data_IF_387595015077
#
_entry.id   IF_387595015077
#
_cell.length_a   1.000
_cell.length_b   1.000
_cell.length_c   1.000
_cell.angle_alpha   90.00
_cell.angle_beta   90.00
_cell.angle_gamma   90.00
#
_symmetry.space_group_name_H-M   'P 1'
#
loop_
_entity.id
_entity.type
_entity.pdbx_description
1 polymer ?
#
# COMPACT_ATOMS: atom_id res chain seq x y z
N UNK A 1 19.26 -5.98 19.44
CA UNK A 1 19.13 -7.20 18.19
C UNK A 1 18.49 -6.25 16.76
N UNK A 2 18.96 -6.67 15.80
CA UNK A 2 18.40 -5.69 14.16
C UNK A 2 16.93 -6.25 14.11
N UNK A 3 15.96 -5.26 13.84
CA UNK A 3 14.63 -5.65 13.42
C UNK A 3 14.65 -7.00 13.10
N UNK A 4 13.83 -8.09 12.80
CA UNK A 4 13.64 -9.06 12.11
C UNK A 4 14.59 -10.13 12.41
N UNK A 5 15.81 -9.81 13.35
CA UNK A 5 16.62 -11.47 13.81
C UNK A 5 16.04 -12.51 14.47
N UNK A 6 14.78 -12.43 15.07
CA UNK A 6 13.96 -13.59 15.41
C UNK A 6 13.50 -14.27 14.30
N UNK A 7 13.38 -13.70 13.14
CA UNK A 7 12.84 -14.52 12.39
C UNK A 7 13.81 -15.00 10.80
N UNK A 8 14.92 -15.25 11.15
CA UNK A 8 16.23 -15.09 9.81
C UNK A 8 15.88 -17.07 9.06
N UNK A 9 15.87 -17.52 10.13
CA UNK A 9 15.30 -19.12 10.20
C UNK A 9 14.32 -19.49 9.14
N UNK A 10 13.23 -18.69 9.58
CA UNK A 10 12.51 -18.89 8.44
C UNK A 10 12.79 -18.52 7.09
N UNK A 11 13.26 -17.23 6.92
CA UNK A 11 13.61 -16.53 5.35
C UNK A 11 14.72 -17.44 4.87
N UNK A 12 15.73 -17.96 5.52
CA UNK A 12 16.27 -18.86 5.07
C UNK A 12 16.02 -20.61 4.41
N UNK A 13 15.34 -20.88 5.35
CA UNK A 13 14.00 -21.73 4.72
C UNK A 13 13.47 -21.67 3.71
N UNK A 14 13.03 -20.78 3.64
CA UNK A 14 11.60 -20.61 2.35
C UNK A 14 12.85 -19.78 1.33
N UNK A 15 13.92 -19.52 1.36
CA UNK A 15 15.11 -19.11 0.33
C UNK A 15 15.12 -20.78 -0.04
N UNK A 16 15.40 -21.53 0.58
CA UNK A 16 16.10 -22.94 -0.04
C UNK A 16 14.76 -23.33 -0.14
N UNK A 17 13.47 -23.11 0.15
CA UNK A 17 12.55 -23.79 -0.93
C UNK A 17 12.47 -23.84 -2.21
N UNK A 18 12.48 -22.42 -2.80
CA UNK A 18 12.28 -22.27 -4.35
C UNK A 18 10.99 -22.47 -4.67
N UNK A 19 9.98 -22.50 -3.96
CA UNK A 19 9.19 -23.50 -4.77
C UNK A 19 7.94 -21.81 -4.87
N UNK A 20 7.49 -21.92 -5.84
CA UNK A 20 6.21 -20.66 -6.68
C UNK A 20 5.25 -20.94 -5.05
N UNK A 21 5.17 -21.87 -4.08
CA UNK A 21 4.11 -21.94 -3.43
C UNK A 21 4.51 -22.82 -2.21
N UNK A 22 4.36 -22.61 -1.09
CA UNK A 22 5.01 -22.52 0.01
C UNK A 22 3.38 -23.27 0.78
N UNK A 23 3.19 -24.31 1.26
CA UNK A 23 2.05 -24.54 1.99
C UNK A 23 2.86 -24.80 3.72
N UNK A 24 2.60 -24.49 4.77
CA UNK A 24 3.12 -24.99 6.03
C UNK A 24 1.98 -24.64 7.20
N UNK A 25 2.04 -25.54 7.99
CA UNK A 25 1.44 -25.58 9.66
C UNK A 25 1.99 -24.64 10.21
N UNK A 26 1.55 -24.10 11.06
CA UNK A 26 2.05 -22.94 12.27
C UNK A 26 3.25 -23.78 13.29
N UNK A 27 2.87 -25.02 13.59
CA UNK A 27 3.97 -26.09 14.60
C UNK A 27 5.07 -25.77 13.46
N UNK A 28 5.07 -26.01 11.79
CA UNK A 28 6.72 -26.17 11.76
C UNK A 28 7.05 -24.87 11.45
N UNK A 29 6.12 -23.73 11.38
CA UNK A 29 6.96 -22.60 11.57
C UNK A 29 7.45 -22.41 13.26
N UNK A 30 7.18 -22.65 14.10
CA UNK A 30 7.48 -22.80 15.63
C UNK A 30 8.40 -23.65 15.51
N UNK A 31 8.77 -24.93 14.89
CA UNK A 31 10.19 -25.78 14.83
C UNK A 31 11.22 -24.99 13.82
N UNK A 32 11.30 -24.01 12.65
CA UNK A 32 11.99 -23.12 12.15
C UNK A 32 12.72 -22.55 12.88
N UNK A 33 11.98 -21.55 13.71
CA UNK A 33 12.20 -20.78 14.36
C UNK A 33 12.61 -21.29 15.96
N UNK A 34 12.88 -22.26 16.46
CA UNK A 34 13.38 -22.85 17.81
C UNK A 34 12.25 -22.53 18.91
N UNK A 35 11.03 -21.40 18.40
CA UNK A 35 10.16 -21.23 19.35
C UNK A 35 8.99 -21.00 19.28
N UNK A 36 7.86 -20.72 20.26
CA UNK A 36 6.27 -20.51 20.00
C UNK A 36 6.28 -19.64 19.39
N UNK A 37 5.75 -19.75 18.66
CA UNK A 37 4.46 -18.12 18.06
C UNK A 37 3.55 -18.21 18.95
N UNK A 38 3.69 -16.35 18.89
CA UNK A 38 2.84 -15.10 19.84
C UNK A 38 1.18 -15.90 19.98
N UNK A 39 0.51 -15.67 20.78
CA UNK A 39 -0.71 -16.12 20.86
C UNK A 39 -1.58 -15.45 20.48
N UNK A 40 -0.99 -14.29 19.56
CA UNK A 40 -1.83 -13.15 18.91
C UNK A 40 -1.85 -14.07 17.35
N UNK A 41 -0.55 -14.99 16.59
CA UNK A 41 -0.89 -15.43 15.38
C UNK A 41 -1.82 -16.45 15.53
N UNK A 42 -2.29 -17.51 16.83
CA UNK A 42 -3.24 -18.06 16.49
C UNK A 42 -4.71 -17.57 16.74
N UNK A 43 -5.03 -16.72 17.11
CA UNK A 43 -6.18 -15.32 17.11
C UNK A 43 -6.67 -14.63 15.82
N UNK A 44 -5.73 -13.80 15.44
CA UNK A 44 -5.68 -13.01 14.93
C UNK A 44 -5.16 -12.94 13.69
N UNK A 45 -5.93 -12.83 12.29
CA UNK A 45 -5.10 -12.87 11.08
C UNK A 45 -4.43 -11.71 10.45
N UNK A 46 -4.27 -10.71 11.29
CA UNK A 46 -4.11 -9.37 10.93
C UNK A 46 -1.98 -9.78 12.08
N UNK A 47 -1.91 -10.65 12.76
CA UNK A 47 -0.56 -11.02 13.00
C UNK A 47 0.27 -11.22 11.68
N UNK A 48 -0.69 -11.90 10.88
CA UNK A 48 0.40 -12.36 9.70
C UNK A 48 0.42 -11.82 8.90
N UNK A 49 -0.37 -10.07 8.85
CA UNK A 49 -0.02 -8.95 7.86
C UNK A 49 1.27 -8.07 8.46
N UNK A 50 1.20 -7.09 7.42
CA UNK A 50 2.81 -6.07 7.62
C UNK A 50 2.51 -4.90 8.49
N UNK A 51 1.28 -4.98 9.34
CA UNK A 51 1.53 -3.61 10.16
C UNK A 51 1.92 -3.65 11.36
N UNK A 52 3.20 -3.14 11.31
CA UNK A 52 3.68 -2.92 12.67
C UNK A 52 4.50 -3.79 13.72
N UNK A 53 5.05 -3.07 14.56
CA UNK A 53 6.65 -3.06 14.96
C UNK A 53 7.33 -4.07 15.41
N UNK A 54 6.75 -5.94 15.36
CA UNK A 54 7.27 -6.86 15.79
C UNK A 54 7.30 -7.81 14.47
N UNK A 55 7.27 -7.13 13.52
CA UNK A 55 6.81 -7.96 12.13
C UNK A 55 7.63 -9.02 12.04
N UNK A 56 7.04 -10.48 12.20
CA UNK A 56 7.16 -12.05 12.09
C UNK A 56 7.14 -11.81 10.11
N UNK A 57 6.53 -10.74 9.69
CA UNK A 57 6.62 -10.94 8.28
C UNK A 57 7.85 -10.43 7.73
N UNK A 58 9.09 -9.82 8.56
CA UNK A 58 10.70 -9.71 7.89
C UNK A 58 10.89 -11.36 7.24
N UNK A 59 10.30 -12.56 8.13
CA UNK A 59 10.79 -13.39 8.34
C UNK A 59 10.43 -14.06 6.54
N UNK A 60 9.61 -13.80 5.76
CA UNK A 60 8.91 -14.24 4.30
C UNK A 60 8.59 -13.32 3.27
N UNK A 61 9.33 -11.71 3.61
CA UNK A 61 9.28 -10.58 2.79
C UNK A 61 10.75 -10.07 2.45
N UNK A 62 11.55 -11.04 3.37
CA UNK A 62 13.06 -10.85 3.15
C UNK A 62 13.63 -12.10 1.92
N UNK A 63 12.96 -13.07 2.28
CA UNK A 63 12.70 -14.34 1.25
C UNK A 63 12.41 -14.28 0.05
N UNK A 64 11.71 -13.33 -0.53
CA UNK A 64 11.08 -12.74 -1.92
C UNK A 64 9.71 -13.70 -1.69
N UNK A 65 9.03 -14.06 -0.20
CA UNK A 65 7.67 -14.39 -0.37
C UNK A 65 6.42 -13.14 0.23
N UNK A 66 5.28 -14.09 -0.36
CA UNK A 66 4.02 -13.32 0.79
C UNK A 66 3.17 -14.30 1.28
N UNK A 67 2.63 -13.73 2.39
CA UNK A 67 1.36 -14.68 2.52
C UNK A 67 0.38 -15.07 1.31
N UNK A 68 0.05 -15.88 0.79
CA UNK A 68 -1.20 -16.18 -0.46
C UNK A 68 -2.75 -15.79 1.00
N UNK A 69 -2.31 -16.76 1.86
CA UNK A 69 -3.61 -17.14 2.62
C UNK A 69 -3.20 -17.69 4.22
N UNK A 70 -3.92 -17.43 4.78
CA UNK A 70 -3.83 -18.11 6.20
C UNK A 70 -5.07 -18.28 6.98
N UNK A 71 -5.01 -19.96 7.28
CA UNK A 71 -6.40 -20.46 8.09
C UNK A 71 -6.02 -20.62 9.42
N UNK A 72 -6.29 -19.90 10.65
CA UNK A 72 -6.14 -19.62 11.69
C UNK A 72 -6.83 -20.91 12.30
N UNK A 73 -7.78 -21.80 11.79
CA UNK A 73 -8.50 -22.76 12.53
C UNK A 73 -7.85 -24.37 12.12
N UNK A 74 -7.65 -23.89 10.79
CA UNK A 74 -6.27 -25.26 10.88
C UNK A 74 -4.87 -24.94 10.82
N UNK A 75 -4.39 -24.05 11.48
CA UNK A 75 -3.35 -23.52 11.66
C UNK A 75 -2.14 -24.02 10.36
N UNK A 76 -2.52 -23.05 9.39
CA UNK A 76 -1.99 -23.10 7.81
C UNK A 76 -1.51 -22.03 7.61
N UNK A 77 -0.83 -21.89 6.87
CA UNK A 77 -0.82 -20.57 5.95
C UNK A 77 0.09 -21.00 4.69
N UNK A 78 -0.39 -20.21 3.49
CA UNK A 78 0.44 -20.28 2.31
C UNK A 78 1.24 -18.91 1.68
N UNK A 79 2.68 -19.24 1.60
CA UNK A 79 3.19 -18.22 1.16
C UNK A 79 3.43 -18.88 -0.49
N UNK A 80 3.58 -17.43 -1.32
CA UNK A 80 3.65 -17.70 -2.85
C UNK A 80 4.88 -16.77 -2.80
N UNK A 81 5.82 -17.41 -3.68
CA UNK A 81 7.24 -16.45 -4.29
C UNK A 81 6.22 -15.19 -5.10
N UNK A 82 6.95 -13.61 -4.06
CA UNK A 82 6.24 -12.59 -4.79
C UNK A 82 7.35 -12.28 -5.80
N UNK A 83 6.86 -11.66 -7.19
CA UNK A 83 7.16 -10.78 -7.93
C UNK A 83 7.85 -9.36 -7.89
N UNK A 84 8.35 -9.29 -6.76
CA UNK A 84 8.55 -7.99 -6.02
C UNK A 84 9.48 -7.20 -7.08
N UNK A 85 10.70 -8.16 -7.94
CA UNK A 85 11.40 -7.25 -8.92
C UNK A 85 10.53 -6.95 -10.03
N UNK A 86 9.55 -7.31 -10.47
CA UNK A 86 8.69 -7.52 -11.27
C UNK A 86 7.47 -5.86 -11.27
N UNK A 87 7.33 -6.58 -10.26
CA UNK A 87 5.76 -5.02 -9.67
C UNK A 87 6.37 -3.84 -9.38
N UNK A 88 7.90 -3.80 -8.97
CA UNK A 88 8.94 -2.79 -8.92
C UNK A 88 8.99 -2.48 -9.94
N UNK A 89 9.96 -3.20 -10.56
CA UNK A 89 9.90 -2.48 -12.46
C UNK A 89 8.94 -1.76 -12.98
N UNK A 90 7.87 -2.51 -12.54
CA UNK A 90 6.21 -1.91 -13.21
C UNK A 90 6.61 -0.01 -12.41
N UNK A 91 6.16 -0.50 -11.27
CA UNK A 91 6.00 1.08 -10.74
C UNK A 91 7.09 2.10 -11.43
N UNK A 92 8.17 1.53 -11.20
CA UNK A 92 9.17 2.44 -11.95
C UNK A 92 8.76 2.68 -13.56
N UNK A 93 8.17 2.09 -14.42
CA UNK A 93 8.11 2.01 -15.99
C UNK A 93 6.76 3.00 -15.86
N UNK A 94 5.91 3.22 -15.10
CA UNK A 94 4.93 3.81 -14.91
C UNK A 94 4.93 4.97 -14.15
N UNK A 95 5.76 5.46 -13.47
CA UNK A 95 5.94 6.88 -13.13
C UNK A 95 6.84 7.69 -14.11
N UNK A 96 7.03 7.16 -15.00
CA UNK A 96 7.54 7.92 -16.68
C UNK A 96 6.64 8.03 -17.37
N UNK A 97 5.42 7.61 -17.47
CA UNK A 97 4.31 7.62 -18.33
C UNK A 97 3.72 9.07 -17.96
N UNK A 98 2.08 9.31 -18.83
CA UNK A 98 1.48 10.55 -18.76
C UNK A 98 0.31 10.49 -16.80
N UNK A 99 0.85 11.40 -16.27
CA UNK A 99 0.37 11.66 -15.02
C UNK A 99 -1.32 12.61 -14.95
N UNK A 100 -1.76 12.03 -14.25
CA UNK A 100 -3.19 12.73 -13.92
C UNK A 100 -3.33 13.01 -12.11
N UNK A 101 -4.11 13.88 -11.87
CA UNK A 101 -4.31 14.00 -9.99
C UNK A 101 -5.72 14.40 -10.22
N UNK A 102 -5.73 14.15 -8.79
CA UNK A 102 -6.81 13.72 -8.35
C UNK A 102 -6.66 14.90 -6.97
N UNK A 103 -6.75 16.39 -7.18
CA UNK A 103 -6.47 17.52 -6.15
C UNK A 103 -8.06 18.27 -5.54
N UNK A 104 -7.24 18.77 -4.40
CA UNK A 104 -8.54 19.52 -4.11
C UNK A 104 -8.94 21.07 -4.56
N UNK A 105 -8.02 21.27 -5.88
CA UNK A 105 -7.85 22.51 -6.54
C UNK A 105 -8.27 22.20 -7.85
N UNK A 106 -9.02 22.73 -8.58
CA UNK A 106 -9.32 22.52 -10.30
C UNK A 106 -8.27 22.56 -11.33
N UNK A 107 -7.49 24.06 -11.11
CA UNK A 107 -6.75 24.39 -11.58
C UNK A 107 -5.05 24.49 -11.14
N UNK A 108 -4.04 24.64 -11.68
CA UNK A 108 -2.47 24.88 -10.83
C UNK A 108 -2.80 25.86 -10.80
N UNK A 109 -2.51 26.64 -9.31
CA UNK A 109 -1.71 27.85 -8.65
C UNK A 109 -0.56 27.89 -9.08
N UNK A 110 -0.90 29.54 -10.16
CA UNK A 110 0.71 29.91 -10.66
C UNK A 110 1.27 30.40 -9.82
N UNK A 111 2.98 30.17 -10.41
CA UNK A 111 3.91 30.95 -9.06
C UNK A 111 3.79 32.35 -9.06
N UNK A 112 3.68 32.99 -8.48
CA UNK A 112 3.99 34.31 -7.98
C UNK A 112 2.40 34.58 -7.62
N UNK A 113 1.59 34.07 -7.75
CA UNK A 113 -0.15 34.31 -7.50
C UNK A 113 -0.66 34.99 -6.07
N UNK A 114 -1.67 36.37 -5.96
CA UNK A 114 -1.52 36.91 -4.69
C UNK A 114 -2.80 35.86 -3.44
N UNK A 115 -3.13 35.05 -3.89
CA UNK A 115 -3.82 34.15 -3.03
C UNK A 115 -2.78 33.54 -1.73
N UNK A 116 -3.44 32.88 -0.92
CA UNK A 116 -2.99 32.67 0.24
C UNK A 116 -2.56 30.72 0.07
N UNK A 117 -2.03 30.22 -1.22
CA UNK A 117 -2.25 29.13 -1.42
C UNK A 117 -1.35 28.23 -0.41
N UNK A 118 -0.44 28.56 -0.13
CA UNK A 118 0.45 27.79 0.47
C UNK A 118 -0.05 27.54 2.27
N UNK A 119 -0.74 29.11 2.93
CA UNK A 119 -1.94 28.89 3.75
C UNK A 119 -2.82 27.86 4.18
N UNK A 120 -3.66 28.15 3.10
CA UNK A 120 -4.73 26.95 2.81
C UNK A 120 -4.07 25.56 2.41
N UNK A 121 -3.39 25.53 2.12
CA UNK A 121 -2.91 23.58 1.81
C UNK A 121 -2.14 23.76 3.48
N UNK A 122 -1.43 24.47 3.73
CA UNK A 122 -0.65 24.19 4.97
C UNK A 122 -2.26 23.96 6.15
N UNK A 123 -3.69 24.15 6.33
CA UNK A 123 -4.48 23.72 7.03
C UNK A 123 -5.23 22.34 6.23
N UNK A 124 -5.12 21.76 5.40
CA UNK A 124 -5.36 20.30 4.67
C UNK A 124 -4.12 19.51 4.78
N UNK A 125 -2.87 19.91 5.22
CA UNK A 125 -1.86 18.83 5.12
C UNK A 125 -1.88 19.00 6.96
N UNK A 126 -1.59 20.02 7.65
CA UNK A 126 -1.50 19.84 9.06
C UNK A 126 -2.36 20.41 9.85
N UNK A 127 -3.37 20.91 9.51
CA UNK A 127 -4.24 21.35 10.50
C UNK A 127 -5.48 20.20 10.66
N UNK A 128 -6.53 20.53 11.10
CA UNK A 128 -7.73 19.87 11.28
C UNK A 128 -8.51 18.61 10.43
N UNK A 129 -7.99 19.50 9.05
CA UNK A 129 -8.74 19.39 7.71
C UNK A 129 -7.92 18.48 7.07
N UNK A 130 -7.22 17.69 7.16
CA UNK A 130 -5.81 16.54 7.24
C UNK A 130 -6.86 15.07 7.39
N UNK A 131 -7.75 15.09 8.19
CA UNK A 131 -8.56 13.85 8.63
C UNK A 131 -9.59 13.62 7.22
N UNK A 132 -9.76 15.21 6.97
CA UNK A 132 -10.94 15.12 5.81
C UNK A 132 -10.18 14.47 4.73
N UNK A 133 -9.16 15.31 4.49
CA UNK A 133 -8.05 14.42 3.31
C UNK A 133 -8.51 13.23 2.97
N UNK A 134 -7.11 12.79 4.38
CA UNK A 134 -7.28 11.20 4.43
C UNK A 134 -8.91 10.62 3.69
N UNK A 135 -9.35 11.03 5.30
CA UNK A 135 -11.06 10.14 4.49
C UNK A 135 -11.26 10.22 3.00
N UNK A 136 -11.09 11.50 1.86
CA UNK A 136 -11.43 11.29 0.62
C UNK A 136 -10.59 10.17 -0.05
N UNK A 137 -8.78 10.34 0.20
CA UNK A 137 -8.22 9.55 -0.45
C UNK A 137 -8.45 8.08 -0.14
N UNK A 138 -8.74 7.63 0.97
CA UNK A 138 -8.99 6.17 1.23
C UNK A 138 -10.66 5.76 0.63
N UNK A 139 -11.19 6.94 0.84
CA UNK A 139 -12.63 6.62 -0.15
C UNK A 139 -12.52 6.02 -1.38
N UNK A 140 -11.79 6.83 -1.94
CA UNK A 140 -11.22 6.88 -3.53
C UNK A 140 -10.77 4.92 -4.17
N UNK A 141 -9.68 5.03 -3.31
CA UNK A 141 -8.92 3.19 -3.32
C UNK A 141 -9.49 1.97 -2.92
N UNK A 142 -10.54 2.68 -1.40
CA UNK A 142 -11.60 1.33 -1.09
C UNK A 142 -12.21 1.09 -2.24
N UNK A 143 -13.17 2.23 -3.22
CA UNK A 143 -13.79 2.25 -4.06
C UNK A 143 -13.88 1.79 -5.47
N UNK A 144 -12.42 1.79 -5.94
CA UNK A 144 -11.53 1.28 -7.16
C UNK A 144 -10.86 -0.30 -6.44
N UNK A 145 -10.59 -0.76 -5.20
CA UNK A 145 -10.77 -2.18 -4.90
C UNK A 145 -11.85 -3.03 -5.03
N UNK A 146 -12.89 -2.38 -5.58
CA UNK A 146 -14.35 -2.88 -5.43
C UNK A 146 -14.59 -3.71 -7.11
N UNK A 147 -13.65 -2.59 -8.44
CA UNK A 147 -13.63 -2.96 -9.43
C UNK A 147 -12.21 -3.21 -10.06
N UNK A 148 -10.82 -3.11 -9.04
CA UNK A 148 -9.44 -3.68 -9.89
C UNK A 148 -8.93 -4.58 -8.46
N UNK A 149 -8.38 -5.84 -9.05
CA UNK A 149 -7.40 -5.67 -7.72
C UNK A 149 -6.24 -4.85 -7.42
N UNK A 150 -6.14 -5.00 -6.45
CA UNK A 150 -4.84 -4.00 -6.21
C UNK A 150 -3.76 -4.03 -5.41
N UNK A 151 -2.37 -4.40 -5.65
CA UNK A 151 -1.50 -4.18 -4.74
C UNK A 151 -0.71 -2.96 -4.61
N UNK A 152 -0.13 -3.01 -3.72
CA UNK A 152 0.17 -1.94 -2.70
C UNK A 152 1.68 -2.14 -2.33
N UNK A 153 2.41 -0.60 -2.19
CA UNK A 153 3.90 -0.99 -1.96
C UNK A 153 3.98 0.29 -1.10
N UNK A 154 4.59 0.04 0.00
CA UNK A 154 4.68 1.00 1.63
C UNK A 154 5.53 0.46 2.36
N UNK A 155 6.17 0.99 2.97
CA UNK A 155 7.52 0.68 3.45
C UNK A 155 8.66 -0.54 2.87
N UNK A 156 8.38 0.02 1.63
CA UNK A 156 9.54 -1.17 0.79
C UNK A 156 8.68 -2.86 0.73
N UNK A 157 7.53 -2.98 0.98
CA UNK A 157 7.11 -4.12 0.82
C UNK A 157 5.73 -4.66 -0.29
N UNK A 158 5.76 -5.15 -1.34
CA UNK A 158 4.27 -4.81 -1.79
C UNK A 158 3.91 -6.46 -1.35
N UNK A 159 2.26 -6.06 -1.48
CA UNK A 159 0.97 -7.27 -0.79
C UNK A 159 -0.04 -6.19 -1.22
N UNK A 160 -1.37 -8.02 -1.68
CA UNK A 160 -2.42 -7.47 -1.55
C UNK A 160 -2.99 -7.15 -0.33
N UNK A 161 -3.87 -5.85 -0.15
CA UNK A 161 -4.13 -5.59 1.33
C UNK A 161 -5.36 -6.01 1.07
N UNK A 162 -6.05 -6.10 2.21
CA UNK A 162 -7.15 -6.19 2.78
C UNK A 162 -8.11 -4.54 2.54
N UNK A 163 -9.22 -4.54 2.39
CA UNK A 163 -10.00 -3.28 2.72
C UNK A 163 -9.69 -2.46 3.79
N UNK A 164 -9.84 -3.35 4.90
CA UNK A 164 -9.30 -2.55 6.30
C UNK A 164 -8.37 -1.86 6.46
N UNK A 165 -7.26 -2.39 5.49
CA UNK A 165 -5.68 -2.05 5.89
C UNK A 165 -5.26 -0.59 5.35
N UNK A 166 -6.71 0.41 4.30
CA UNK A 166 -6.25 1.01 3.59
C UNK A 166 -6.39 2.51 4.73
N UNK A 167 -7.31 2.18 5.40
CA UNK A 167 -7.39 3.70 6.08
C UNK A 167 -6.38 3.82 6.99
N UNK A 168 -6.04 2.73 7.40
CA UNK A 168 -4.69 2.67 8.79
C UNK A 168 -3.50 2.38 8.17
N UNK A 169 -2.86 2.85 6.85
CA UNK A 169 -1.69 2.94 5.83
C UNK A 169 -1.64 4.33 5.93
N UNK A 170 -2.84 4.75 5.22
CA UNK A 170 -2.82 6.09 4.81
C UNK A 170 -3.11 7.11 6.49
N UNK A 171 -3.64 6.44 7.14
CA UNK A 171 -3.21 7.13 8.39
C UNK A 171 -2.14 7.43 9.21
N UNK A 172 -1.03 6.22 8.58
CA UNK A 172 0.15 6.20 9.50
C UNK A 172 0.83 6.72 8.38
N UNK A 173 0.82 6.84 7.46
CA UNK A 173 1.74 7.93 6.32
C UNK A 173 1.91 9.11 7.28
N UNK A 174 0.24 9.86 6.92
CA UNK A 174 0.06 11.11 7.45
C UNK A 174 0.30 11.60 9.04
N UNK A 175 -0.08 10.74 9.91
CA UNK A 175 0.52 10.84 11.20
C UNK A 175 1.91 10.68 11.32
N UNK A 176 2.95 9.65 10.57
CA UNK A 176 3.91 10.33 10.80
C UNK A 176 4.88 11.04 10.01
N UNK A 177 4.02 11.90 9.10
CA UNK A 177 4.44 13.17 8.11
C UNK A 177 5.64 12.41 7.27
N UNK A 178 5.73 11.19 6.97
CA UNK A 178 6.52 10.57 5.95
C UNK A 178 6.10 9.01 4.91
N UNK A 179 6.55 9.34 4.27
CA UNK A 179 6.85 8.22 3.19
C UNK A 179 5.37 8.24 2.12
N UNK A 180 5.49 7.27 1.34
CA UNK A 180 4.25 6.84 0.01
C UNK A 180 3.60 6.24 0.47
N UNK A 181 2.55 5.52 -0.21
CA UNK A 181 1.69 4.85 -0.79
C UNK A 181 1.54 5.08 -2.22
N UNK A 182 2.06 3.75 -2.77
CA UNK A 182 1.70 3.30 -4.00
C UNK A 182 0.43 2.15 -4.22
N UNK A 183 0.06 2.45 -4.91
CA UNK A 183 -1.34 1.38 -5.26
C UNK A 183 -1.39 1.25 -6.51
N UNK A 184 -0.43 0.22 -7.18
CA UNK A 184 -0.32 -0.73 -8.46
C UNK A 184 -1.59 -1.58 -8.56
N UNK A 185 -2.42 -1.40 -10.20
CA UNK A 185 -3.49 -2.10 -10.55
C UNK A 185 -2.85 -2.67 -12.03
N UNK A 186 -2.25 -3.63 -11.70
CA UNK A 186 -1.19 -4.47 -12.64
C UNK A 186 -1.55 -4.99 -13.68
N UNK A 187 -2.77 -5.74 -13.67
CA UNK A 187 -3.67 -5.98 -14.83
C UNK A 187 -4.38 -4.69 -15.54
N UNK A 188 -4.65 -3.76 -15.60
CA UNK A 188 -5.09 -2.80 -15.57
C UNK A 188 -4.18 -1.28 -16.01
N UNK A 189 -3.10 -1.95 -15.73
CA UNK A 189 -1.39 -1.33 -16.31
C UNK A 189 -1.75 0.65 -15.75
N UNK A 190 -1.72 0.52 -14.22
CA UNK A 190 -1.52 2.13 -14.13
C UNK A 190 -2.20 1.90 -12.79
N UNK A 191 -1.13 2.79 -11.76
CA UNK A 191 -0.77 3.57 -10.54
C UNK A 191 -1.19 4.60 -9.82
N UNK A 192 -1.67 4.61 -8.76
CA UNK A 192 -1.98 5.45 -7.80
C UNK A 192 -1.02 5.92 -6.90
N UNK A 193 -0.38 6.79 -6.67
CA UNK A 193 0.39 7.16 -5.86
C UNK A 193 0.06 8.34 -5.12
N UNK A 194 -0.10 8.26 -3.58
CA UNK A 194 -0.08 9.32 -2.40
C UNK A 194 1.25 9.35 -1.44
N UNK A 195 1.49 10.45 -1.20
CA UNK A 195 2.68 11.03 -0.71
C UNK A 195 2.13 12.30 0.85
N UNK A 196 2.60 12.03 1.61
CA UNK A 196 2.55 12.83 2.88
C UNK A 196 1.95 13.87 2.93
N UNK A 197 2.99 14.76 1.83
CA UNK A 197 2.94 16.26 1.84
C UNK A 197 2.15 16.67 0.99
N UNK A 198 1.04 15.67 0.28
CA UNK A 198 0.62 16.21 -0.81
C UNK A 198 -0.85 16.22 -0.99
N UNK A 199 -1.57 17.50 -1.15
CA UNK A 199 -2.76 17.33 -1.20
C UNK A 199 -3.74 16.93 -2.30
N UNK A 200 -3.02 16.17 -2.78
CA UNK A 200 -3.60 15.28 -3.87
C UNK A 200 -3.13 13.56 -4.06
N UNK A 201 -3.91 12.90 -4.96
CA UNK A 201 -3.39 11.94 -5.43
C UNK A 201 -3.16 11.91 -6.76
N UNK A 202 -1.72 11.16 -7.20
CA UNK A 202 -0.84 11.06 -8.56
C UNK A 202 -1.30 10.09 -8.78
N UNK A 203 -2.19 9.96 -10.51
CA UNK A 203 -2.74 9.00 -11.38
C UNK A 203 -1.81 8.50 -12.41
N UNK A 204 -1.08 7.85 -13.17
CA UNK A 204 -0.06 7.48 -13.38
C UNK A 204 -0.68 6.06 -14.69
N UNK A 205 -0.76 6.57 -15.59
CA UNK A 205 -0.34 6.16 -17.52
C UNK A 205 -2.34 5.25 -17.31
N UNK A 206 -3.16 6.06 -16.56
CA UNK A 206 -4.86 5.49 -16.26
C UNK A 206 -5.39 4.94 -17.84
N UNK A 207 -5.91 4.16 -18.12
CA UNK A 207 -6.69 3.81 -19.61
C UNK A 207 -7.97 4.75 -19.35
N UNK A 208 -8.98 4.38 -20.68
CA UNK A 208 -9.95 5.38 -20.82
C UNK A 208 -11.06 5.03 -19.95
N UNK A 209 -11.52 3.84 -19.46
CA UNK A 209 -12.47 3.36 -18.34
C UNK A 209 -11.57 3.92 -16.83
N UNK A 210 -11.11 3.58 -16.66
CA UNK A 210 -10.15 3.88 -15.37
C UNK A 210 -10.13 5.40 -14.99
N UNK A 211 -10.09 6.44 -16.15
CA UNK A 211 -9.95 7.78 -15.92
C UNK A 211 -11.74 8.08 -16.05
N UNK A 212 -12.47 7.55 -16.48
CA UNK A 212 -14.09 7.61 -16.69
C UNK A 212 -14.64 7.44 -14.95
N UNK A 213 -13.73 6.55 -14.46
CA UNK A 213 -14.13 6.24 -12.84
C UNK A 213 -13.50 6.86 -12.15
N UNK A 214 -12.35 7.09 -11.99
CA UNK A 214 -11.26 7.76 -10.91
C UNK A 214 -11.84 9.61 -11.33
N UNK A 215 -12.86 9.82 -12.42
CA UNK A 215 -13.27 11.35 -12.90
C UNK A 215 -14.64 11.11 -11.17
N UNK A 216 -15.17 10.42 -12.11
CA UNK A 216 -16.44 10.25 -11.15
C UNK A 216 -16.40 9.94 -9.92
N UNK A 217 -14.95 9.22 -9.13
CA UNK A 217 -14.54 9.09 -7.56
C UNK A 217 -14.50 10.26 -7.25
N UNK A 218 -13.58 11.96 -7.65
CA UNK A 218 -13.34 12.45 -7.64
C UNK A 218 -14.37 13.45 -7.26
N UNK A 219 -15.31 13.95 -8.25
CA UNK A 219 -16.30 14.70 -8.14
C UNK A 219 -17.08 13.88 -7.24
N UNK A 220 -17.15 12.55 -6.63
CA UNK A 220 -17.86 12.58 -5.42
C UNK A 220 -17.42 12.81 -4.06
N UNK A 221 -15.55 12.85 -4.27
CA UNK A 221 -15.12 13.15 -2.79
C UNK A 221 -14.94 14.55 -2.65
N UNK A 222 -16.00 15.21 -3.91
CA UNK A 222 -15.65 17.02 -3.76
C UNK A 222 -13.81 17.17 -4.14
N UNK A 223 -13.72 16.80 -5.14
CA UNK A 223 -12.41 16.75 -6.04
C UNK A 223 -12.25 16.96 -7.24
N UNK A 224 -10.97 17.71 -7.69
CA UNK A 224 -11.12 17.53 -8.83
C UNK A 224 -10.17 16.58 -10.35
N UNK A 225 -10.28 16.17 -10.61
CA UNK A 225 -9.36 15.15 -12.01
C UNK A 225 -9.03 16.73 -12.76
N UNK A 226 -7.58 16.88 -13.20
CA UNK A 226 -6.50 17.27 -14.07
C UNK A 226 -5.51 16.75 -14.68
N UNK A 227 -4.58 17.34 -15.77
CA UNK A 227 -3.80 16.22 -16.45
C UNK A 227 -2.49 17.08 -15.27
N UNK A 228 -1.59 16.28 -15.03
CA UNK A 228 -0.44 17.01 -14.22
C UNK A 228 0.23 17.60 -15.64
N UNK A 229 0.52 18.92 -15.19
CA UNK A 229 1.43 19.73 -16.06
C UNK A 229 2.93 19.24 -15.62
N UNK A 230 3.87 18.39 -16.73
CA UNK A 230 5.20 17.99 -15.83
C UNK A 230 5.97 19.30 -15.77
#
# INVERSE_FOLDING_TARGET
MPKGGKYVALTRYLEKCDKAVVKMKFKKIESILGDKLDKSAYKYPEFWTVAEPHSIAFGWLNAGYRIKKVNIKKQKLEFVKNNFDKEQALIDELFEKDCYVIDFLPVVVPPGDKGQFFEVEHLFLNGDRYIDMQRKFANIILKLMCYYSVTISWFGGLYKPEPKLIDQIIKEIMDNHSGWLNCLFEEENFLINFEWDCAYLAVFNPHDEAKSILQSLAKSEGLFWRKSEN
#
